data_IF_442892838563
#
_entry.id   IF_442892838563
#
_cell.length_a   1.000
_cell.length_b   1.000
_cell.length_c   1.000
_cell.angle_alpha   90.00
_cell.angle_beta   90.00
_cell.angle_gamma   90.00
#
_symmetry.space_group_name_H-M   'P 1'
#
loop_
_entity.id
_entity.type
_entity.pdbx_description
1 polymer ?
#
# COMPACT_ATOMS: atom_id res chain seq x y z
N UNK A 1 15.57 29.92 6.17
CA UNK A 1 15.06 30.62 6.65
C UNK A 1 13.44 30.99 6.39
N UNK A 2 12.23 30.62 6.40
CA UNK A 2 10.93 30.37 6.19
C UNK A 2 10.30 31.83 5.61
N UNK A 3 9.55 31.91 4.61
CA UNK A 3 8.56 32.88 4.34
C UNK A 3 7.57 33.06 4.48
N UNK A 4 7.57 32.52 5.68
CA UNK A 4 6.08 32.56 6.76
C UNK A 4 5.67 34.51 7.32
N UNK A 5 6.40 35.04 7.02
CA UNK A 5 5.67 36.46 8.08
C UNK A 5 5.16 37.37 7.59
N UNK A 6 5.21 37.54 5.93
CA UNK A 6 4.76 38.64 5.23
C UNK A 6 3.41 38.52 5.08
N UNK A 7 2.72 37.28 5.42
CA UNK A 7 1.31 37.54 5.11
C UNK A 7 -0.05 37.99 5.69
N UNK A 8 0.37 38.44 7.40
CA UNK A 8 0.03 38.82 7.87
C UNK A 8 -0.93 40.49 8.39
N UNK A 9 -0.78 41.29 7.13
CA UNK A 9 -0.72 42.63 7.21
C UNK A 9 -2.31 42.82 6.69
N UNK A 10 -3.20 42.31 6.28
CA UNK A 10 -4.51 42.93 5.57
C UNK A 10 -5.88 41.96 5.74
N UNK A 11 -5.78 40.88 6.59
CA UNK A 11 -6.90 39.98 6.41
C UNK A 11 -7.63 40.82 8.14
N UNK A 12 -9.42 40.87 8.07
CA UNK A 12 -9.68 41.02 9.26
C UNK A 12 -9.77 39.61 10.39
N UNK A 13 -10.01 39.82 11.35
CA UNK A 13 -9.71 38.54 12.46
C UNK A 13 -10.57 37.79 12.01
N UNK A 14 -11.84 38.24 11.67
CA UNK A 14 -12.67 36.96 11.06
C UNK A 14 -12.01 35.89 9.91
N UNK A 15 -11.21 36.86 8.95
CA UNK A 15 -10.88 35.77 7.52
C UNK A 15 -9.03 34.96 8.80
N UNK A 16 -9.13 35.71 8.85
CA UNK A 16 -7.18 34.39 9.50
C UNK A 16 -8.35 33.55 10.84
N UNK A 17 -9.14 33.90 11.57
CA UNK A 17 -10.26 32.89 11.95
C UNK A 17 -10.64 31.68 11.07
N UNK A 18 -11.32 32.30 10.02
CA UNK A 18 -11.51 31.34 9.18
C UNK A 18 -10.87 30.14 8.68
N UNK A 19 -9.53 30.49 8.22
CA UNK A 19 -8.18 30.14 8.36
C UNK A 19 -7.39 29.08 9.32
N UNK A 20 -7.91 29.51 10.12
CA UNK A 20 -7.28 28.39 11.27
C UNK A 20 -8.38 27.62 11.41
N UNK A 21 -9.49 27.92 11.77
CA UNK A 21 -10.37 27.22 11.64
C UNK A 21 -10.74 25.75 10.65
N UNK A 22 -10.18 26.35 9.32
CA UNK A 22 -10.33 25.31 8.09
C UNK A 22 -9.26 24.86 8.29
N UNK A 23 -7.78 24.76 8.74
CA UNK A 23 -6.77 24.21 9.51
C UNK A 23 -7.42 23.31 10.37
N UNK A 24 -7.80 23.40 11.41
CA UNK A 24 -8.22 22.72 12.50
C UNK A 24 -9.60 21.40 11.92
N UNK A 25 -10.49 22.08 10.78
CA UNK A 25 -11.39 21.38 10.48
C UNK A 25 -12.28 21.80 11.46
N UNK A 26 -12.67 22.70 12.45
CA UNK A 26 -13.77 23.00 13.07
C UNK A 26 -15.06 24.06 12.21
N UNK A 27 -14.91 23.63 11.30
CA UNK A 27 -16.23 24.93 10.96
C UNK A 27 -17.48 23.51 11.27
N UNK A 28 -18.38 23.99 12.00
CA UNK A 28 -19.93 23.44 12.21
C UNK A 28 -20.45 23.62 11.02
N UNK A 29 -20.96 22.50 10.45
CA UNK A 29 -21.89 22.43 9.38
C UNK A 29 -21.51 21.61 8.24
N UNK A 30 -20.66 20.68 8.53
CA UNK A 30 -20.85 19.95 7.45
C UNK A 30 -21.31 18.32 7.72
N UNK A 31 -22.17 17.51 7.25
CA UNK A 31 -22.79 16.05 7.44
C UNK A 31 -20.82 15.58 7.64
N UNK A 32 -21.09 14.90 9.01
CA UNK A 32 -19.68 13.63 8.48
C UNK A 32 -20.03 12.48 7.84
N UNK A 33 -20.01 12.38 6.78
CA UNK A 33 -18.76 11.35 5.61
C UNK A 33 -18.14 11.54 6.64
N UNK A 34 -17.52 10.61 7.66
CA UNK A 34 -16.41 9.79 7.81
C UNK A 34 -15.29 9.68 6.69
N UNK A 35 -14.87 10.48 6.16
CA UNK A 35 -13.76 10.44 5.78
C UNK A 35 -12.45 9.95 6.78
N UNK A 36 -12.76 9.33 7.12
CA UNK A 36 -11.55 8.30 8.31
C UNK A 36 -10.60 8.21 7.08
N UNK A 37 -9.83 9.27 6.86
CA UNK A 37 -8.43 9.25 6.36
C UNK A 37 -7.31 9.28 7.27
N UNK A 38 -7.80 8.64 8.50
CA UNK A 38 -7.07 8.04 9.10
C UNK A 38 -5.81 6.91 8.18
N UNK A 39 -4.71 7.69 7.65
CA UNK A 39 -3.78 6.91 6.82
C UNK A 39 -3.57 5.35 7.55
N UNK A 40 -3.75 4.68 6.48
CA UNK A 40 -4.40 3.32 6.42
C UNK A 40 -2.69 2.56 6.10
N UNK A 41 -2.41 1.90 7.47
CA UNK A 41 -1.07 1.68 7.36
C UNK A 41 -0.91 0.10 6.40
N UNK A 42 -0.09 0.03 5.19
CA UNK A 42 -0.12 -0.85 4.32
C UNK A 42 -0.09 -2.22 5.29
N UNK A 43 -0.89 -2.89 4.34
CA UNK A 43 -0.94 -4.51 5.10
C UNK A 43 -1.57 -5.23 3.74
N UNK A 44 -0.71 -6.59 4.30
CA UNK A 44 -1.18 -7.94 3.00
C UNK A 44 -2.12 -8.90 3.78
N UNK A 45 -2.47 -9.08 3.65
CA UNK A 45 -3.67 -10.76 3.42
C UNK A 45 -3.92 -11.50 2.63
N UNK A 46 -3.18 -13.01 3.00
CA UNK A 46 -2.87 -13.93 2.39
C UNK A 46 -4.05 -14.48 2.73
N UNK A 47 -4.48 -15.73 2.37
CA UNK A 47 -5.76 -16.18 2.53
C UNK A 47 -6.17 -17.40 1.71
N UNK A 48 -6.18 -18.69 1.73
CA UNK A 48 -5.53 -19.52 2.62
C UNK A 48 -3.89 -19.72 3.09
N UNK A 49 -3.72 -19.94 4.53
CA UNK A 49 -1.88 -19.72 4.61
C UNK A 49 -2.20 -20.65 5.80
N UNK A 50 -1.88 -21.72 5.86
CA UNK A 50 -1.03 -22.42 4.81
C UNK A 50 -1.98 -22.98 3.56
N UNK A 51 -1.26 -22.99 2.53
CA UNK A 51 -2.16 -23.19 0.65
C UNK A 51 -1.90 -24.54 0.20
N UNK A 52 -2.44 -25.10 -0.44
CA UNK A 52 -1.90 -26.22 -1.36
C UNK A 52 -1.86 -26.19 -2.55
N UNK A 53 -3.03 -25.36 -3.19
CA UNK A 53 -3.37 -25.36 -4.40
C UNK A 53 -3.41 -24.05 -4.75
N UNK A 54 -3.88 -23.00 -4.45
CA UNK A 54 -4.11 -21.78 -4.94
C UNK A 54 -3.78 -20.54 -3.32
N UNK A 55 -3.46 -19.55 -3.23
CA UNK A 55 -3.57 -18.33 -2.24
C UNK A 55 -3.94 -17.19 -3.05
N UNK A 56 -5.02 -16.21 -2.22
CA UNK A 56 -5.05 -15.56 -2.26
C UNK A 56 -4.63 -14.10 -1.69
N UNK A 57 -3.84 -13.23 -2.22
CA UNK A 57 -2.76 -11.83 -1.80
C UNK A 57 -3.23 -10.85 -2.07
N UNK A 58 -4.37 -9.86 -0.95
CA UNK A 58 -4.84 -8.76 -0.98
C UNK A 58 -3.60 -7.97 -0.47
N UNK A 59 -3.71 -6.87 -0.77
CA UNK A 59 -2.68 -5.45 -0.14
C UNK A 59 -3.83 -4.26 0.09
N UNK A 60 -3.51 -3.49 0.45
CA UNK A 60 -4.12 -2.00 0.73
C UNK A 60 -3.12 -0.85 1.43
N UNK A 61 -3.61 -0.09 1.83
CA UNK A 61 -2.92 1.24 2.69
C UNK A 61 -1.88 1.53 2.20
N UNK A 62 -1.93 1.60 0.39
CA UNK A 62 -0.95 2.32 0.15
C UNK A 62 -0.81 3.99 -0.29
N UNK A 63 -0.34 4.44 0.29
CA UNK A 63 -0.45 6.09 -0.15
C UNK A 63 -0.13 6.20 -1.04
N UNK A 64 1.14 6.16 -1.60
CA UNK A 64 2.25 5.87 -2.54
C UNK A 64 2.04 5.39 -3.43
N UNK A 65 1.07 5.82 -4.74
CA UNK A 65 0.79 4.88 -5.77
C UNK A 65 1.98 4.71 -6.85
N UNK A 66 2.93 5.47 -6.71
CA UNK A 66 4.00 5.58 -7.63
C UNK A 66 4.90 4.47 -7.92
N UNK A 67 5.19 3.51 -8.77
CA UNK A 67 6.17 2.21 -8.92
C UNK A 67 5.96 1.10 -7.54
N UNK A 68 4.65 1.36 -7.44
CA UNK A 68 4.29 0.24 -6.56
C UNK A 68 4.44 -1.09 -6.62
N UNK A 69 5.34 -1.93 -6.40
CA UNK A 69 5.48 -4.05 -6.65
C UNK A 69 5.24 -4.40 -5.70
N UNK A 70 4.62 -5.58 -6.43
CA UNK A 70 4.19 -7.23 -5.67
C UNK A 70 4.86 -8.13 -6.21
N UNK A 71 5.83 -8.83 -5.45
CA UNK A 71 6.87 -9.85 -5.39
C UNK A 71 6.91 -10.81 -4.55
N UNK A 72 6.97 -11.94 -5.04
CA UNK A 72 7.25 -13.21 -4.42
C UNK A 72 8.41 -13.70 -4.58
N UNK A 73 9.05 -14.37 -3.23
CA UNK A 73 10.33 -14.48 -2.91
C UNK A 73 10.36 -15.91 -2.41
N UNK A 74 11.38 -17.06 -2.59
CA UNK A 74 11.93 -17.97 -2.20
C UNK A 74 12.87 -17.68 -0.44
N UNK A 75 13.00 -18.71 0.75
CA UNK A 75 13.87 -18.45 1.66
C UNK A 75 14.98 -17.95 1.20
N UNK A 76 15.45 -18.09 -0.07
CA UNK A 76 17.38 -17.33 0.08
C UNK A 76 16.74 -16.00 -0.75
N UNK A 77 15.57 -15.59 -0.72
CA UNK A 77 15.63 -14.35 -1.44
C UNK A 77 15.60 -14.48 -3.30
N UNK A 78 15.21 -15.33 -3.92
CA UNK A 78 15.21 -15.20 -4.71
C UNK A 78 14.13 -14.96 -5.31
N UNK A 79 13.91 -14.03 -6.43
CA UNK A 79 12.81 -14.18 -6.61
C UNK A 79 12.16 -14.97 -7.65
N UNK A 80 10.62 -15.71 -7.55
CA UNK A 80 10.02 -16.62 -7.99
C UNK A 80 8.49 -15.50 -8.76
N UNK A 81 7.75 -14.69 -8.21
CA UNK A 81 6.87 -14.27 -8.63
C UNK A 81 6.93 -12.92 -9.16
N UNK A 82 6.56 -12.05 -9.83
CA UNK A 82 5.79 -10.68 -9.77
C UNK A 82 4.75 -10.52 -10.36
N UNK A 83 3.96 -9.74 -9.72
CA UNK A 83 3.15 -9.32 -9.89
C UNK A 83 2.58 -7.82 -10.61
N UNK A 84 4.00 -6.97 -10.75
CA UNK A 84 4.39 -5.57 -11.13
C UNK A 84 3.87 -5.95 -12.87
N UNK A 85 2.53 -4.49 -13.12
CA UNK A 85 2.33 -4.71 -14.27
C UNK A 85 3.48 -3.79 -15.05
N UNK A 86 3.51 -3.89 -16.11
CA UNK A 86 4.54 -3.07 -16.76
C UNK A 86 4.51 -1.95 -17.57
N UNK A 87 3.58 -1.10 -17.41
CA UNK A 87 3.51 0.48 -17.29
C UNK A 87 3.00 1.17 -16.32
N UNK A 88 4.11 2.43 -16.65
CA UNK A 88 4.01 3.46 -15.53
C UNK A 88 3.10 4.56 -14.86
N UNK A 89 1.75 3.69 -15.41
CA UNK A 89 0.57 4.15 -15.46
C UNK A 89 -0.44 2.96 -14.68
N UNK A 90 0.11 2.10 -15.02
CA UNK A 90 -0.71 0.49 -13.80
C UNK A 90 -0.71 0.85 -12.50
N UNK A 91 -1.84 0.54 -11.54
CA UNK A 91 -2.00 0.37 -10.35
C UNK A 91 -2.30 -1.14 -10.46
N UNK A 92 -1.06 -1.18 -9.29
CA UNK A 92 -1.28 -2.85 -9.18
C UNK A 92 -2.69 -3.33 -8.90
N UNK A 93 -3.04 -4.19 -8.88
CA UNK A 93 -4.64 -4.56 -8.24
C UNK A 93 -4.57 -5.13 -7.44
N UNK A 94 -5.38 -4.32 -6.51
CA UNK A 94 -5.84 -4.78 -5.61
C UNK A 94 -5.77 -6.69 -4.63
N UNK A 95 -5.92 -7.19 -5.66
CA UNK A 95 -5.77 -8.80 -5.31
C UNK A 95 -5.00 -9.43 -6.18
N UNK A 96 -4.06 -10.52 -5.91
CA UNK A 96 -3.69 -11.16 -7.07
C UNK A 96 -3.78 -12.72 -6.47
N UNK A 97 -3.67 -13.54 -6.92
CA UNK A 97 -3.16 -15.74 -7.09
C UNK A 97 -2.14 -15.70 -7.27
N UNK A 98 -1.89 -16.38 -6.69
CA UNK A 98 -0.53 -17.13 -6.70
C UNK A 98 -0.87 -19.48 -6.98
N UNK A 99 -0.42 -19.86 -7.45
CA UNK A 99 -0.66 -21.40 -7.74
C UNK A 99 0.83 -21.60 -7.38
N UNK A 100 1.96 -21.36 -6.73
CA UNK A 100 2.48 -22.26 -6.11
C UNK A 100 3.96 -22.36 -7.35
N UNK A 101 3.67 -21.44 -8.59
CA UNK A 101 4.69 -21.62 -9.74
C UNK A 101 5.30 -20.48 -10.04
N UNK A 102 6.88 -21.03 -10.20
CA UNK A 102 7.80 -19.40 -10.91
C UNK A 102 6.83 -18.88 -12.00
N UNK A 103 8.00 -18.41 -12.41
CA UNK A 103 7.94 -16.86 -13.96
C UNK A 103 7.57 -17.91 -15.12
N UNK A 104 8.41 -19.20 -15.37
CA UNK A 104 8.54 -19.66 -16.63
C UNK A 104 7.42 -21.48 -16.02
N UNK A 105 6.63 -21.12 -15.01
CA UNK A 105 5.42 -22.15 -15.02
C UNK A 105 5.61 -23.42 -13.89
N UNK A 106 7.21 -23.27 -13.52
CA UNK A 106 7.46 -24.53 -12.51
C UNK A 106 7.13 -24.60 -11.72
N UNK A 107 6.45 -25.80 -10.92
CA UNK A 107 5.88 -26.08 -9.86
C UNK A 107 7.66 -26.17 -9.01
N UNK A 108 6.94 -25.04 -7.67
CA UNK A 108 7.47 -25.01 -6.71
C UNK A 108 7.62 -25.96 -5.70
N UNK A 109 8.61 -26.37 -4.47
CA UNK A 109 8.33 -27.68 -3.21
C UNK A 109 7.61 -26.44 -2.13
N UNK A 110 7.20 -27.50 -1.79
CA UNK A 110 6.48 -26.92 -0.07
C UNK A 110 7.86 -25.84 0.73
N UNK A 111 7.27 -25.09 1.37
CA UNK A 111 8.24 -24.57 1.82
C UNK A 111 7.42 -23.28 2.31
N UNK A 112 8.64 -22.00 2.84
CA UNK A 112 8.09 -20.68 3.42
C UNK A 112 8.83 -19.70 2.26
N UNK A 113 7.84 -18.64 1.99
CA UNK A 113 7.73 -18.11 0.56
C UNK A 113 7.38 -16.42 1.61
N UNK A 114 7.87 -15.19 0.98
CA UNK A 114 7.71 -14.32 1.31
C UNK A 114 7.13 -13.38 0.54
N UNK A 115 5.86 -12.43 0.71
CA UNK A 115 5.56 -11.93 -0.59
C UNK A 115 5.84 -10.51 0.04
N UNK A 116 6.33 -9.38 -0.52
CA UNK A 116 6.77 -8.29 -0.39
C UNK A 116 6.26 -7.14 -0.98
N UNK A 117 5.62 -5.88 -0.60
CA UNK A 117 5.12 -5.26 -1.26
C UNK A 117 6.55 -4.05 -1.13
N UNK A 118 6.56 -3.19 -2.33
CA UNK A 118 7.53 -1.94 -2.39
C UNK A 118 6.61 -0.72 -2.22
N UNK A 119 7.45 0.08 -2.39
CA UNK A 119 7.06 1.68 -3.45
C UNK A 119 8.63 2.31 -3.27
N UNK A 120 9.01 1.80 -5.13
CA UNK A 120 10.35 1.92 -5.46
C UNK A 120 11.57 1.16 -4.94
N UNK A 121 12.04 1.88 -4.04
CA UNK A 121 13.58 1.31 -3.16
C UNK A 121 12.74 0.67 -1.39
N UNK A 122 11.83 1.30 -1.05
CA UNK A 122 10.99 1.11 0.25
C UNK A 122 10.27 -0.50 0.73
N UNK A 123 10.82 -1.23 1.19
CA UNK A 123 9.69 -2.12 1.24
C UNK A 123 8.68 -1.39 2.23
N UNK A 124 7.36 -1.42 1.88
CA UNK A 124 6.53 -1.34 2.62
C UNK A 124 5.77 -2.14 3.68
N UNK A 125 5.62 -3.72 2.86
CA UNK A 125 5.30 -4.75 4.10
C UNK A 125 5.99 -6.04 3.14
N UNK A 126 5.95 -6.90 4.67
CA UNK A 126 6.21 -8.02 3.87
C UNK A 126 5.24 -9.38 5.14
N UNK A 127 4.99 -10.45 4.72
CA UNK A 127 4.08 -11.21 4.84
C UNK A 127 4.82 -12.44 4.59
N UNK A 128 4.57 -13.32 5.13
CA UNK A 128 4.71 -15.06 5.11
C UNK A 128 3.64 -15.84 4.16
N UNK A 129 3.75 -16.40 3.39
CA UNK A 129 3.01 -17.79 2.48
C UNK A 129 3.82 -19.35 3.11
N UNK A 130 2.57 -19.71 2.89
CA UNK A 130 3.50 -21.29 3.50
C UNK A 130 2.51 -22.21 2.70
N UNK A 131 3.46 -22.90 1.47
CA UNK A 131 3.14 -23.85 0.51
C UNK A 131 3.23 -25.09 1.22
N UNK A 132 2.36 -26.28 1.23
CA UNK A 132 2.06 -27.40 1.66
C UNK A 132 1.50 -28.31 0.59
N UNK A 133 2.00 -28.94 0.01
CA UNK A 133 1.63 -30.03 -1.17
C UNK A 133 2.25 -31.46 -0.98
#
# INVERSE_FOLDING_TARGET
>A
LSPLIELFSIASNIEVLTRILQWFGLLPGIEENPVSSTPQKPYIKISPNPFTSVVSVKYSGISERHNVSLKIYDMSGRLVKDFSLPTTNSLLPTKVTWDGRDREGKVLPSGIYFCKVKSGKTTLKTEKIIMVK
#
